data_IF_727673083579
#
_entry.id   IF_727673083579
#
_cell.length_a   1.000
_cell.length_b   1.000
_cell.length_c   1.000
_cell.angle_alpha   90.00
_cell.angle_beta   90.00
_cell.angle_gamma   90.00
#
_symmetry.space_group_name_H-M   'P 1'
#
loop_
_entity.id
_entity.type
_entity.pdbx_description
1 polymer ?
#
# COMPACT_ATOMS: atom_id res chain seq x y z
N UNK A 1 20.09 -11.33 25.48
CA UNK A 1 19.56 -9.46 25.83
C UNK A 1 19.84 -8.75 24.49
N UNK A 2 21.74 -8.98 24.59
CA UNK A 2 23.00 -7.62 24.13
C UNK A 2 22.33 -7.30 22.96
N UNK A 3 22.08 -8.51 22.03
CA UNK A 3 21.69 -8.09 20.22
C UNK A 3 20.77 -7.49 20.38
N UNK A 4 19.52 -7.76 21.08
CA UNK A 4 18.58 -7.35 20.77
C UNK A 4 17.94 -5.81 21.03
N UNK A 5 18.91 -5.45 22.22
CA UNK A 5 19.15 -3.92 22.18
C UNK A 5 20.02 -3.43 21.12
N UNK A 6 20.63 -3.72 20.50
CA UNK A 6 21.76 -3.12 19.43
C UNK A 6 21.10 -3.20 18.44
N UNK A 7 20.11 -3.90 17.97
CA UNK A 7 19.40 -4.12 16.76
C UNK A 7 18.31 -2.84 16.77
N UNK A 8 17.78 -2.67 17.99
CA UNK A 8 16.64 -1.92 18.21
C UNK A 8 17.38 -0.27 18.28
N UNK A 9 18.22 0.15 18.68
CA UNK A 9 19.36 1.33 18.86
C UNK A 9 19.81 1.59 17.53
N UNK A 10 20.28 0.21 17.08
CA UNK A 10 20.70 0.93 15.08
C UNK A 10 19.46 0.75 14.38
N UNK A 11 18.60 0.62 14.52
CA UNK A 11 16.83 0.93 14.33
C UNK A 11 16.31 2.25 14.32
N UNK A 12 16.51 3.04 15.57
CA UNK A 12 16.37 4.26 16.43
C UNK A 12 17.20 4.94 15.67
N UNK A 13 19.04 4.95 15.50
CA UNK A 13 19.65 5.74 14.84
C UNK A 13 19.03 5.50 13.37
N UNK A 14 19.09 4.48 12.81
CA UNK A 14 18.61 5.00 11.38
C UNK A 14 17.08 5.50 11.31
N UNK A 15 16.47 5.52 11.89
CA UNK A 15 15.37 6.86 12.12
C UNK A 15 15.73 8.22 12.26
N UNK A 16 16.82 8.18 13.01
CA UNK A 16 17.39 9.60 12.98
C UNK A 16 18.41 10.16 11.85
N UNK A 17 19.06 9.19 11.29
CA UNK A 17 19.69 9.90 10.34
C UNK A 17 18.72 9.73 8.62
N UNK A 18 17.57 9.68 8.80
CA UNK A 18 16.70 9.50 8.28
C UNK A 18 15.99 10.34 8.19
N UNK A 19 15.84 11.21 9.02
CA UNK A 19 15.00 12.53 9.30
C UNK A 19 15.89 13.79 8.88
N UNK A 20 17.31 13.44 9.05
CA UNK A 20 18.56 14.60 8.76
C UNK A 20 18.76 14.19 7.00
N UNK A 21 18.10 13.79 6.34
CA UNK A 21 18.35 13.56 5.02
C UNK A 21 16.66 14.34 4.45
N UNK A 22 15.91 13.95 5.11
CA UNK A 22 15.02 14.86 4.41
C UNK A 22 13.64 15.33 5.45
N UNK A 23 13.99 16.35 6.39
CA UNK A 23 12.91 17.18 7.26
C UNK A 23 11.49 17.17 7.05
N UNK A 24 11.03 16.83 5.34
CA UNK A 24 9.61 16.43 5.08
C UNK A 24 9.19 15.35 5.60
N UNK A 25 10.14 14.48 6.13
CA UNK A 25 9.76 12.90 6.69
C UNK A 25 8.78 13.37 7.81
N UNK A 26 9.52 14.54 9.09
CA UNK A 26 9.06 14.81 10.01
C UNK A 26 7.53 15.16 9.79
N UNK A 27 7.23 16.02 8.75
CA UNK A 27 6.22 17.06 8.40
C UNK A 27 5.16 15.40 8.07
N UNK A 28 5.69 14.19 6.94
CA UNK A 28 4.97 13.62 6.88
C UNK A 28 4.43 12.70 8.07
N UNK A 29 5.37 12.43 9.18
CA UNK A 29 4.83 11.85 10.48
C UNK A 29 3.50 12.76 11.27
N UNK A 30 3.85 13.71 10.85
CA UNK A 30 2.71 14.61 12.02
C UNK A 30 1.36 14.35 11.15
N UNK A 31 1.34 14.53 9.73
CA UNK A 31 0.01 13.63 9.34
C UNK A 31 0.05 12.58 9.14
N UNK A 32 0.42 11.82 9.76
CA UNK A 32 -0.10 9.97 10.62
C UNK A 32 0.69 9.51 9.34
N UNK A 33 1.84 9.78 8.29
CA UNK A 33 2.26 9.14 7.01
C UNK A 33 3.47 8.50 7.37
N UNK A 34 3.01 6.76 7.10
CA UNK A 34 4.58 6.40 7.43
C UNK A 34 5.62 6.79 6.69
N UNK A 35 6.82 6.79 7.87
CA UNK A 35 7.73 7.19 7.32
C UNK A 35 8.39 6.54 6.15
N UNK A 36 8.81 5.09 5.88
CA UNK A 36 9.50 4.59 5.45
C UNK A 36 9.14 4.54 3.18
N UNK A 37 7.81 4.56 3.56
CA UNK A 37 6.83 4.91 2.36
C UNK A 37 7.22 6.15 1.70
N UNK A 38 7.63 7.15 2.55
CA UNK A 38 7.91 8.35 2.01
C UNK A 38 9.13 8.66 1.66
N UNK A 39 9.92 8.14 2.87
CA UNK A 39 11.26 7.75 1.73
C UNK A 39 11.69 7.18 0.50
N UNK A 40 11.01 5.65 0.74
CA UNK A 40 11.42 4.83 -0.56
C UNK A 40 11.04 5.91 -1.69
N UNK A 41 9.77 6.53 -1.44
CA UNK A 41 9.07 7.31 -3.05
C UNK A 41 9.93 8.64 -3.09
N UNK A 42 10.62 8.98 -2.01
CA UNK A 42 11.82 10.44 -2.31
C UNK A 42 12.47 9.80 -2.74
N UNK A 43 13.55 8.13 -2.84
CA UNK A 43 15.03 7.78 -3.50
C UNK A 43 14.44 7.41 -4.77
N UNK A 44 13.24 7.07 -5.25
CA UNK A 44 12.91 6.47 -6.56
C UNK A 44 12.87 8.13 -6.82
N UNK A 45 11.89 9.02 -6.50
CA UNK A 45 11.74 10.50 -6.92
C UNK A 45 12.98 11.03 -7.69
N UNK A 46 13.83 11.46 -6.81
CA UNK A 46 15.65 11.49 -6.88
C UNK A 46 16.14 10.59 -8.03
N UNK A 47 16.53 9.32 -7.49
CA UNK A 47 17.28 8.50 -8.50
C UNK A 47 16.62 8.65 -10.04
N UNK A 48 15.36 8.68 -10.16
CA UNK A 48 15.11 8.82 -11.98
C UNK A 48 14.49 9.81 -12.53
N UNK A 49 14.28 10.58 -11.29
CA UNK A 49 13.98 12.22 -11.59
C UNK A 49 12.27 12.25 -12.49
N UNK A 50 11.41 11.21 -11.70
CA UNK A 50 10.16 11.18 -13.00
C UNK A 50 9.21 12.04 -11.91
N UNK A 51 8.38 12.55 -12.77
CA UNK A 51 6.83 12.88 -12.19
C UNK A 51 5.48 12.43 -12.73
N UNK A 52 5.49 11.37 -12.44
CA UNK A 52 4.37 10.75 -12.77
C UNK A 52 2.92 11.32 -12.61
N UNK A 53 2.22 11.38 -13.25
CA UNK A 53 0.87 12.20 -13.74
C UNK A 53 -0.28 10.94 -13.06
N UNK A 54 -0.24 9.86 -13.34
CA UNK A 54 -0.86 8.55 -12.41
C UNK A 54 0.36 7.82 -11.96
N UNK A 55 -0.59 7.56 -10.87
CA UNK A 55 -0.01 5.96 -10.28
C UNK A 55 -0.98 4.67 -9.73
N UNK A 56 -0.69 3.81 -9.40
CA UNK A 56 -1.53 2.64 -9.25
C UNK A 56 -0.80 1.91 -8.15
N UNK A 57 -1.93 2.00 -6.85
CA UNK A 57 -1.84 1.08 -6.13
C UNK A 57 -3.01 -0.16 -5.84
N UNK A 58 -2.42 -1.02 -5.44
CA UNK A 58 -2.50 -2.26 -5.49
C UNK A 58 -2.18 -3.33 -4.37
N UNK A 59 -3.43 -3.58 -3.68
CA UNK A 59 -3.72 -3.89 -2.35
C UNK A 59 -3.55 -2.95 -1.28
N UNK A 60 -4.09 -1.68 -1.50
CA UNK A 60 -3.76 -0.05 -0.96
C UNK A 60 -4.88 -0.62 0.80
N UNK A 61 -5.01 -1.83 0.77
CA UNK A 61 -5.22 -1.25 2.19
C UNK A 61 -5.78 -0.77 3.26
N UNK A 62 -5.05 0.54 4.12
CA UNK A 62 -6.21 1.13 4.60
C UNK A 62 -5.38 2.67 4.19
N UNK A 63 -5.01 2.47 2.83
CA UNK A 63 -4.74 3.81 2.32
C UNK A 63 -3.09 4.16 2.52
N UNK A 64 -2.16 2.68 3.13
CA UNK A 64 -1.14 3.76 3.91
C UNK A 64 0.20 4.14 2.78
N UNK A 65 0.49 3.46 1.77
CA UNK A 65 1.35 3.76 0.58
C UNK A 65 0.35 4.91 -0.26
N UNK A 66 -1.38 4.99 -0.96
CA UNK A 66 -1.44 5.72 -1.54
C UNK A 66 -1.91 7.40 -0.68
N UNK A 67 -1.45 7.14 0.65
CA UNK A 67 -1.11 8.81 1.86
C UNK A 67 0.08 9.13 1.28
N UNK A 68 1.13 8.43 1.04
CA UNK A 68 2.77 8.43 0.88
C UNK A 68 3.02 8.81 -0.29
N UNK A 69 2.19 8.37 -1.37
CA UNK A 69 1.85 8.32 -3.02
C UNK A 69 1.53 10.29 -3.16
N UNK A 70 0.74 10.61 -2.42
CA UNK A 70 0.00 11.37 -2.36
C UNK A 70 1.01 13.28 -1.90
N UNK A 71 1.50 12.46 -0.60
CA UNK A 71 2.38 13.67 0.11
C UNK A 71 3.72 14.06 -0.79
N UNK A 72 4.41 12.76 -1.50
CA UNK A 72 5.10 12.67 -2.28
C UNK A 72 5.15 13.89 -3.27
N UNK A 73 4.15 13.28 -4.71
CA UNK A 73 3.86 13.79 -5.70
C UNK A 73 2.48 14.09 -5.85
N UNK A 74 2.04 15.50 -5.06
CA UNK A 74 0.72 16.09 -4.97
C UNK A 74 -0.20 16.36 -6.23
N UNK A 75 0.71 16.13 -7.16
CA UNK A 75 0.05 16.40 -8.99
C UNK A 75 -0.26 15.32 -9.43
N UNK A 76 -0.01 14.21 -8.66
CA UNK A 76 -0.51 12.77 -9.67
C UNK A 76 -1.89 12.32 -8.88
N UNK A 77 -2.55 12.02 -9.92
CA UNK A 77 -3.64 11.01 -9.79
C UNK A 77 -3.70 9.63 -9.56
N UNK A 78 -3.95 9.13 -7.94
CA UNK A 78 -3.84 7.94 -7.40
C UNK A 78 -5.29 6.76 -7.49
N UNK A 79 -4.99 6.02 -8.55
CA UNK A 79 -6.30 5.41 -8.05
C UNK A 79 -5.77 3.74 -7.42
N UNK A 80 -6.46 3.30 -5.96
CA UNK A 80 -6.08 2.43 -5.17
C UNK A 80 -6.93 1.55 -4.85
N UNK A 81 -6.85 0.45 -5.60
CA UNK A 81 -7.35 -1.12 -5.35
C UNK A 81 -7.29 -1.60 -3.84
N UNK A 82 -8.68 -2.24 -3.40
CA UNK A 82 -8.23 -2.72 -2.38
C UNK A 82 -9.30 -4.01 -1.83
N UNK A 83 -9.63 -5.54 -2.35
CA UNK A 83 -10.79 -5.98 -2.86
C UNK A 83 -11.37 -6.45 -1.50
N UNK A 84 -10.64 -6.64 -0.12
CA UNK A 84 -11.44 -6.75 1.04
C UNK A 84 -12.60 -5.52 1.73
N UNK A 85 -13.53 -5.90 1.55
CA UNK A 85 -14.71 -5.07 1.91
C UNK A 85 -14.30 -4.25 3.40
N UNK A 86 -13.63 -4.55 4.40
CA UNK A 86 -13.56 -4.02 5.70
C UNK A 86 -12.15 -3.16 5.68
N UNK A 87 -11.07 -4.03 5.05
CA UNK A 87 -9.77 -2.44 5.06
C UNK A 87 -10.24 -1.47 3.72
N UNK A 88 -11.12 -2.08 2.10
CA UNK A 88 -11.73 -0.88 1.93
C UNK A 88 -12.51 0.03 2.55
N UNK A 89 -13.44 0.00 3.38
CA UNK A 89 -14.20 0.73 4.27
C UNK A 89 -12.96 1.67 4.89
N UNK A 90 -11.89 1.36 5.11
CA UNK A 90 -11.43 2.03 6.04
C UNK A 90 -10.24 2.89 5.62
N UNK A 91 -9.86 2.27 4.23
CA UNK A 91 -9.05 3.20 3.07
C UNK A 91 -10.32 4.26 2.40
N UNK A 92 -11.37 3.96 2.54
CA UNK A 92 -12.13 4.77 1.54
C UNK A 92 -12.26 6.14 2.68
N UNK A 93 -12.76 5.91 4.12
CA UNK A 93 -12.55 7.18 5.17
C UNK A 93 -11.12 7.19 5.33
N UNK A 94 -10.46 7.19 5.45
CA UNK A 94 -8.37 7.55 5.53
C UNK A 94 -8.38 8.72 4.20
N UNK A 95 -9.00 8.20 3.19
CA UNK A 95 -8.36 9.17 2.05
C UNK A 95 -9.97 9.79 1.87
N UNK A 96 -10.89 10.31 2.13
CA UNK A 96 -11.87 10.95 1.85
C UNK A 96 -11.85 12.00 2.12
N UNK A 97 -10.75 12.65 2.13
CA UNK A 97 -10.89 14.29 2.37
C UNK A 97 -9.45 14.52 1.47
N UNK A 98 -9.05 13.86 0.11
CA UNK A 98 -7.56 13.95 -0.21
C UNK A 98 -8.38 13.75 -1.81
N UNK A 99 -8.41 14.90 -2.83
CA UNK A 99 -9.48 14.63 -3.98
C UNK A 99 -8.44 13.98 -5.18
N UNK A 100 -7.08 13.60 -5.01
CA UNK A 100 -6.61 12.81 -6.35
C UNK A 100 -6.51 11.77 -6.12
N UNK A 101 -6.92 10.92 -4.75
CA UNK A 101 -6.91 9.37 -4.70
C UNK A 101 -8.41 9.38 -4.79
N UNK A 102 -8.49 8.02 -5.62
CA UNK A 102 -9.62 7.45 -6.09
C UNK A 102 -9.47 6.14 -5.71
N UNK A 103 -10.78 5.33 -5.58
CA UNK A 103 -10.40 4.12 -4.14
C UNK A 103 -11.49 2.90 -4.84
N UNK A 104 -10.89 1.70 -4.97
CA UNK A 104 -12.28 0.53 -5.59
C UNK A 104 -12.13 -0.72 -5.24
N UNK A 105 -13.05 -1.22 -4.15
CA UNK A 105 -13.62 -2.29 -3.70
C UNK A 105 -13.18 -3.34 -4.75
N UNK A 106 -12.40 -3.79 -5.54
CA UNK A 106 -12.14 -4.50 -6.24
C UNK A 106 -10.50 -5.16 -6.06
N UNK A 107 -10.44 -6.07 -7.01
CA UNK A 107 -8.87 -6.96 -7.21
C UNK A 107 -8.56 -6.31 -8.42
N UNK A 108 -7.54 -5.83 -9.00
CA UNK A 108 -6.80 -5.97 -10.13
C UNK A 108 -6.03 -7.68 -10.94
N UNK A 109 -6.52 -7.74 -11.88
CA UNK A 109 -5.75 -8.95 -12.27
C UNK A 109 -6.46 -9.36 -14.33
N UNK A 110 -6.12 -10.78 -14.52
CA UNK A 110 -6.08 -11.19 -15.84
C UNK A 110 -7.46 -11.08 -16.18
N UNK A 111 -8.62 -11.03 -15.32
CA UNK A 111 -10.47 -11.57 -15.96
C UNK A 111 -10.48 -10.59 -15.38
N UNK A 112 -12.30 -10.44 -15.84
CA UNK A 112 -13.37 -9.83 -15.36
C UNK A 112 -13.94 -11.15 -14.71
N UNK A 113 -14.03 -11.19 -12.98
CA UNK A 113 -14.48 -12.05 -12.63
C UNK A 113 -15.15 -12.03 -11.46
N UNK A 114 -15.80 -12.74 -10.71
CA UNK A 114 -15.86 -12.67 -9.08
C UNK A 114 -14.97 -14.08 -8.82
N UNK A 115 -14.28 -14.21 -8.11
CA UNK A 115 -13.09 -14.66 -7.60
C UNK A 115 -12.71 -14.65 -6.05
N UNK A 116 -12.57 -15.79 -5.24
CA UNK A 116 -12.33 -16.17 -3.68
C UNK A 116 -11.10 -15.58 -3.87
N UNK A 117 -10.81 -15.20 -2.43
CA UNK A 117 -10.22 -14.29 -1.61
C UNK A 117 -10.11 -14.52 -0.51
N UNK A 118 -8.49 -15.14 0.74
CA UNK A 118 -8.43 -15.57 1.38
C UNK A 118 -8.02 -14.20 2.17
N UNK A 119 -9.27 -14.23 3.59
CA UNK A 119 -8.75 -13.08 4.75
C UNK A 119 -7.86 -14.13 5.75
N UNK A 120 -7.03 -13.20 5.95
CA UNK A 120 -5.97 -13.90 7.06
C UNK A 120 -6.41 -12.91 8.32
N UNK A 121 -6.40 -13.57 9.58
CA UNK A 121 -6.36 -12.83 11.21
C UNK A 121 -5.54 -11.38 10.78
N UNK A 122 -4.62 -11.59 10.35
CA UNK A 122 -3.76 -10.17 9.90
C UNK A 122 -4.42 -9.78 8.38
N UNK A 123 -5.25 -8.95 8.40
CA UNK A 123 -5.38 -7.93 7.12
C UNK A 123 -4.58 -8.46 6.16
N UNK A 124 -3.54 -7.65 6.13
CA UNK A 124 -2.12 -7.15 5.73
C UNK A 124 -1.72 -8.28 4.84
N UNK A 125 -2.18 -9.69 4.92
CA UNK A 125 -1.32 -10.74 4.47
C UNK A 125 -3.02 -11.26 3.66
N UNK A 126 -3.73 -10.76 3.47
CA UNK A 126 -4.62 -11.14 2.85
C UNK A 126 -4.25 -10.97 1.72
N UNK A 127 -4.88 -11.96 0.92
CA UNK A 127 -4.24 -12.39 -1.07
C UNK A 127 -5.25 -13.20 -1.73
N UNK A 128 -5.07 -12.89 -3.36
CA UNK A 128 -5.84 -13.83 -3.94
C UNK A 128 -4.84 -15.80 -3.81
N UNK A 129 -3.54 -15.39 -3.63
CA UNK A 129 -3.35 -17.26 -3.75
C UNK A 129 -3.47 -17.85 -2.78
N UNK A 130 -4.04 -19.39 -3.11
CA UNK A 130 -4.40 -20.05 -1.64
C UNK A 130 -2.71 -20.52 -1.57
N UNK A 131 -2.80 -20.46 -0.15
CA UNK A 131 -1.15 -20.56 0.73
C UNK A 131 -0.63 -21.47 0.43
N UNK A 132 -1.06 -23.04 -0.40
CA UNK A 132 -0.48 -24.21 0.12
C UNK A 132 0.74 -24.33 -0.19
N UNK A 133 1.46 -23.63 -0.85
CA UNK A 133 2.78 -23.66 -1.62
C UNK A 133 3.77 -22.49 -0.96
N UNK A 134 2.99 -21.80 -0.21
CA UNK A 134 4.59 -21.45 0.68
C UNK A 134 4.99 -22.06 1.79
N UNK A 135 6.18 -21.83 2.45
CA UNK A 135 7.73 -22.52 3.20
C UNK A 135 6.34 -22.12 4.39
N UNK A 136 6.83 -23.48 5.30
CA UNK A 136 6.13 -23.74 6.56
C UNK A 136 6.59 -22.67 7.84
N UNK A 137 7.73 -22.10 7.51
CA UNK A 137 7.83 -20.86 8.82
C UNK A 137 7.28 -19.62 8.42
N UNK A 138 6.14 -19.28 7.90
CA UNK A 138 5.47 -18.15 7.44
C UNK A 138 4.34 -18.43 8.52
N UNK A 139 4.08 -19.83 8.19
CA UNK A 139 2.58 -20.13 8.79
C UNK A 139 2.42 -20.03 10.36
N UNK A 140 2.96 -19.96 11.34
CA UNK A 140 3.03 -19.99 12.53
C UNK A 140 1.53 -18.84 13.18
N UNK A 141 1.73 -17.71 12.12
CA UNK A 141 0.57 -16.71 12.57
C UNK A 141 -0.97 -17.08 11.72
N UNK A 142 -1.19 -17.93 10.74
CA UNK A 142 -2.17 -18.16 10.01
C UNK A 142 -3.21 -19.45 10.25
N UNK A 143 -3.26 -19.42 11.15
CA UNK A 143 -4.46 -20.47 11.64
C UNK A 143 -5.63 -20.40 11.66
N UNK A 144 -6.91 -19.08 11.31
CA UNK A 144 -7.83 -19.02 11.12
C UNK A 144 -7.95 -18.07 9.39
N UNK A 145 -8.11 -18.76 8.36
CA UNK A 145 -8.19 -18.18 7.12
C UNK A 145 -10.17 -18.33 7.28
N UNK A 146 -10.57 -17.37 6.57
CA UNK A 146 -11.90 -16.94 5.75
C UNK A 146 -12.07 -16.80 4.58
N UNK A 147 -12.16 -17.88 3.49
CA UNK A 147 -12.79 -17.31 2.11
C UNK A 147 -13.89 -16.36 1.74
N UNK A 148 -13.58 -15.38 1.32
CA UNK A 148 -14.90 -14.28 0.47
C UNK A 148 -14.52 -14.49 -0.73
N UNK A 149 -15.84 -13.85 -1.53
CA UNK A 149 -16.31 -13.70 -2.61
C UNK A 149 -15.58 -12.06 -2.81
N UNK A 150 -14.86 -11.92 -4.30
CA UNK A 150 -14.42 -10.25 -4.57
C UNK A 150 -14.67 -9.84 -6.07
N UNK A 151 -14.77 -9.10 -6.16
CA UNK A 151 -14.57 -8.87 -7.77
C UNK A 151 -13.21 -8.45 -8.05
N UNK A 152 -13.07 -9.37 -8.86
CA UNK A 152 -11.82 -8.98 -9.86
C UNK A 152 -11.85 -8.20 -11.34
N UNK A 153 -11.46 -7.48 -12.08
CA UNK A 153 -11.24 -6.70 -13.25
C UNK A 153 -9.80 -6.44 -13.57
N UNK A 154 -9.95 -6.36 -15.04
CA UNK A 154 -8.53 -6.50 -15.96
C UNK A 154 -8.36 -4.58 -15.61
N UNK A 155 -7.01 -3.74 -15.26
CA UNK A 155 -7.11 -2.76 -15.22
C UNK A 155 -7.46 -1.97 -17.09
N UNK A 156 -7.55 -2.33 -18.04
CA UNK A 156 -7.44 -2.50 -18.78
C UNK A 156 -9.65 -1.97 -19.38
N UNK A 157 -9.97 -2.10 -18.18
CA UNK A 157 -11.66 -2.37 -18.48
C UNK A 157 -11.74 -1.45 -17.54
N UNK A 158 -11.22 -0.58 -16.84
CA UNK A 158 -11.39 0.37 -15.36
C UNK A 158 -11.53 2.21 -16.42
N UNK A 159 -12.70 2.01 -16.87
CA UNK A 159 -12.37 3.67 -17.96
C UNK A 159 -12.42 4.51 -17.42
N UNK A 160 -12.39 4.69 -16.57
CA UNK A 160 -12.04 6.28 -15.27
C UNK A 160 -10.35 5.98 -15.28
N UNK A 161 -9.89 5.17 -15.35
CA UNK A 161 -8.30 5.10 -15.38
C UNK A 161 -7.66 5.74 -16.58
N UNK A 162 -7.14 6.59 -16.46
CA UNK A 162 -7.13 7.88 -17.19
C UNK A 162 -5.17 7.70 -17.35
N UNK A 163 -4.67 6.81 -18.34
CA UNK A 163 -3.00 6.60 -17.98
C UNK A 163 -2.35 7.45 -19.37
N UNK A 164 -2.36 8.99 -18.87
CA UNK A 164 -1.25 9.38 -19.53
C UNK A 164 0.17 9.53 -20.14
N UNK A 165 -0.08 8.36 -21.52
CA UNK A 165 1.31 8.44 -21.71
C UNK A 165 2.18 9.76 -22.68
N UNK A 166 3.82 9.71 -21.20
CA UNK A 166 4.58 10.85 -21.60
C UNK A 166 4.86 10.78 -23.18
#
# INVERSE_FOLDING_TARGET
MRKRIMRYMARKLMNLSQIFEEPRIIHAMMKGIIPSYVRDLFIIKKMTKISPKTMIDVGGHFGETSKAMNYVFPKAKIYSFEPAPLPYKRLKEETKHISNIITYNLALGNFNKKCGFWLNEFDSASSLLDSKNKREEIFAVTKNKKKIVVEMRRMDNIKEIKIERS
#
